data_IF_399328339832
#
_entry.id   IF_399328339832
#
_cell.length_a   1.000
_cell.length_b   1.000
_cell.length_c   1.000
_cell.angle_alpha   90.00
_cell.angle_beta   90.00
_cell.angle_gamma   90.00
#
_symmetry.space_group_name_H-M   'P 1'
#
loop_
_entity.id
_entity.type
_entity.pdbx_description
1 polymer ?
#
# COMPACT_ATOMS: atom_id res chain seq x y z
N UNK A 1 7.87 19.54 8.06
CA UNK A 1 9.04 20.28 8.80
C UNK A 1 9.17 20.02 10.04
N UNK A 2 8.79 19.58 10.85
CA UNK A 2 8.78 19.01 12.13
C UNK A 2 10.13 17.61 12.23
N UNK A 3 9.30 17.00 11.65
CA UNK A 3 10.44 15.85 11.71
C UNK A 3 11.50 15.62 11.04
N UNK A 4 11.73 16.54 9.84
CA UNK A 4 13.01 17.00 9.58
C UNK A 4 13.91 17.44 11.03
N UNK A 5 13.57 18.10 11.48
CA UNK A 5 14.23 19.55 12.64
C UNK A 5 14.87 18.41 13.80
N UNK A 6 13.62 17.28 14.19
CA UNK A 6 14.35 16.00 14.83
C UNK A 6 14.98 15.06 15.27
N UNK A 7 15.10 14.84 13.85
CA UNK A 7 16.77 13.94 13.03
C UNK A 7 17.73 14.81 12.78
N UNK A 8 17.46 15.86 12.64
CA UNK A 8 18.68 17.17 12.62
C UNK A 8 19.71 17.57 14.32
N UNK A 9 18.76 17.00 14.94
CA UNK A 9 19.09 16.90 16.46
C UNK A 9 19.38 16.31 16.99
N UNK A 10 19.37 15.04 16.27
CA UNK A 10 19.91 13.57 16.36
C UNK A 10 21.20 13.56 15.98
N UNK A 11 21.42 13.95 14.66
CA UNK A 11 22.66 13.83 13.89
C UNK A 11 23.65 14.79 14.23
N UNK A 12 23.39 16.01 15.19
CA UNK A 12 24.17 17.43 15.50
C UNK A 12 24.34 16.71 16.98
N UNK A 13 23.76 16.34 17.92
CA UNK A 13 24.01 15.35 19.08
C UNK A 13 25.06 14.28 18.80
N UNK A 14 25.23 13.38 18.05
CA UNK A 14 25.77 12.38 17.62
C UNK A 14 27.59 13.04 17.35
N UNK A 15 27.58 14.32 16.51
CA UNK A 15 28.82 14.96 16.04
C UNK A 15 29.40 16.14 16.71
N UNK A 16 30.37 16.59 16.87
CA UNK A 16 30.73 17.97 16.81
C UNK A 16 30.80 18.42 15.89
N UNK A 17 30.96 18.68 14.74
CA UNK A 17 31.07 19.11 13.51
C UNK A 17 29.85 19.44 12.91
N UNK A 18 29.16 20.68 12.38
CA UNK A 18 28.01 20.66 11.98
C UNK A 18 27.51 20.60 10.91
N UNK A 19 28.84 20.53 9.86
CA UNK A 19 28.78 19.88 8.58
C UNK A 19 28.91 18.10 8.20
N UNK A 20 29.25 17.53 9.10
CA UNK A 20 29.27 15.73 9.10
C UNK A 20 27.89 16.14 9.59
N UNK A 21 27.26 16.55 10.91
CA UNK A 21 26.17 15.86 10.95
C UNK A 21 24.70 16.39 9.86
N UNK A 22 24.97 17.53 9.60
CA UNK A 22 24.09 17.47 8.30
C UNK A 22 24.12 16.66 7.14
N UNK A 23 25.48 16.38 6.53
CA UNK A 23 25.96 15.17 5.55
C UNK A 23 25.00 14.02 6.31
N UNK A 24 25.42 13.64 7.38
CA UNK A 24 24.54 12.28 7.91
C UNK A 24 22.94 12.41 8.62
N UNK A 25 22.33 13.77 8.80
CA UNK A 25 21.25 13.74 8.50
C UNK A 25 20.69 13.68 6.74
N UNK A 26 21.17 14.39 5.86
CA UNK A 26 20.65 13.86 4.34
C UNK A 26 20.78 12.55 3.95
N UNK A 27 22.23 11.73 4.25
CA UNK A 27 21.79 9.99 4.11
C UNK A 27 21.04 9.61 4.90
N UNK A 28 20.63 9.69 6.30
CA UNK A 28 19.88 9.12 6.73
C UNK A 28 18.15 9.54 5.98
N UNK A 29 17.91 10.51 5.71
CA UNK A 29 16.81 10.73 5.21
C UNK A 29 16.70 10.10 3.68
N UNK A 30 17.86 10.39 3.14
CA UNK A 30 17.60 9.88 2.07
C UNK A 30 17.58 7.87 1.56
N UNK A 31 18.00 7.18 2.83
CA UNK A 31 17.63 5.90 3.06
C UNK A 31 16.70 5.47 2.98
N UNK A 32 15.49 6.49 4.09
CA UNK A 32 13.98 6.33 4.73
C UNK A 32 13.41 7.06 3.44
N UNK A 33 14.26 7.70 2.34
CA UNK A 33 13.03 7.81 1.41
C UNK A 33 13.22 6.87 0.52
N UNK A 34 14.56 5.89 -0.17
CA UNK A 34 14.56 5.10 -0.88
C UNK A 34 14.28 3.78 -0.91
N UNK A 35 14.40 3.41 0.53
CA UNK A 35 13.61 2.10 1.12
C UNK A 35 12.16 1.77 0.29
N UNK A 36 11.75 3.00 -0.14
CA UNK A 36 10.19 3.11 -0.28
C UNK A 36 10.28 3.31 -1.99
N UNK A 37 10.99 3.17 -2.38
CA UNK A 37 11.49 3.02 -4.22
C UNK A 37 11.36 1.65 -4.73
N UNK A 38 10.16 1.47 -5.38
CA UNK A 38 10.23 0.54 -6.23
C UNK A 38 11.23 -0.47 -6.99
N UNK A 39 11.78 0.72 -8.05
CA UNK A 39 13.20 0.00 -8.23
C UNK A 39 14.76 -0.31 -7.35
N UNK A 40 14.46 -0.13 -5.96
CA UNK A 40 15.35 -0.28 -4.68
C UNK A 40 14.58 -2.18 -4.14
N UNK A 41 13.42 -1.39 -3.81
CA UNK A 41 12.82 -2.94 -3.34
C UNK A 41 13.22 -4.21 -4.76
N UNK A 42 12.97 -3.92 -5.69
CA UNK A 42 13.38 -4.89 -7.04
C UNK A 42 14.43 -5.54 -7.10
N UNK A 43 15.44 -4.77 -6.40
CA UNK A 43 16.77 -4.91 -6.54
C UNK A 43 17.29 -5.36 -5.27
N UNK A 44 16.41 -5.84 -4.35
CA UNK A 44 16.23 -6.38 -2.84
C UNK A 44 15.84 -7.82 -3.54
N UNK A 45 14.68 -8.28 -4.30
CA UNK A 45 13.85 -9.15 -4.63
C UNK A 45 14.60 -10.34 -5.35
N UNK A 46 16.13 -9.26 -5.70
CA UNK A 46 16.87 -11.14 -6.21
C UNK A 46 17.53 -11.80 -5.11
N UNK A 47 17.54 -11.17 -3.84
CA UNK A 47 18.52 -11.47 -2.95
C UNK A 47 17.75 -11.78 -1.58
N UNK A 48 16.81 -11.71 -1.42
CA UNK A 48 15.99 -11.48 -0.02
C UNK A 48 14.79 -12.00 -0.20
N UNK A 49 14.00 -12.46 0.99
CA UNK A 49 12.90 -13.09 1.26
C UNK A 49 11.51 -11.84 1.08
N UNK A 50 10.19 -12.74 0.47
CA UNK A 50 9.43 -11.87 -0.01
C UNK A 50 8.85 -10.85 1.71
N UNK A 51 9.13 -11.57 2.47
CA UNK A 51 8.80 -11.23 3.76
C UNK A 51 9.74 -9.70 4.79
N UNK A 52 11.07 -10.14 4.60
CA UNK A 52 12.27 -9.43 4.28
C UNK A 52 11.79 -7.74 3.71
N UNK A 53 11.21 -7.77 2.73
CA UNK A 53 11.26 -6.84 1.38
C UNK A 53 9.59 -6.10 2.07
N UNK A 54 8.64 -6.89 2.50
CA UNK A 54 7.24 -6.52 3.20
C UNK A 54 7.98 -5.34 4.34
N UNK A 55 8.78 -6.03 5.20
CA UNK A 55 9.20 -5.15 6.34
C UNK A 55 10.02 -3.99 5.73
N UNK A 56 11.19 -4.16 5.18
CA UNK A 56 11.70 -2.69 4.59
C UNK A 56 10.79 -1.84 4.24
N UNK A 57 10.01 -2.65 3.45
CA UNK A 57 9.03 -1.68 2.69
C UNK A 57 7.18 -0.98 3.71
N UNK A 58 7.06 -1.75 4.78
CA UNK A 58 6.49 -0.73 5.70
C UNK A 58 7.55 0.46 6.87
N UNK A 59 9.01 0.09 6.25
CA UNK A 59 9.57 1.18 7.20
C UNK A 59 9.46 2.52 6.23
N UNK A 60 9.31 2.48 5.03
CA UNK A 60 9.12 3.89 3.90
C UNK A 60 8.81 5.00 4.20
N UNK A 61 8.69 5.83 4.59
CA UNK A 61 8.60 7.26 4.96
C UNK A 61 7.63 7.27 3.60
N UNK A 62 7.83 6.93 2.24
CA UNK A 62 7.14 7.18 1.20
C UNK A 62 6.38 6.52 1.12
N UNK A 63 5.66 5.70 1.30
CA UNK A 63 4.57 4.82 1.31
C UNK A 63 3.54 4.94 2.13
N UNK A 64 3.76 5.78 3.51
CA UNK A 64 2.58 6.14 4.53
C UNK A 64 2.61 7.50 3.71
N UNK A 65 3.22 8.31 3.27
CA UNK A 65 2.88 9.69 2.71
C UNK A 65 2.23 9.20 1.36
N UNK A 66 2.41 8.17 0.69
CA UNK A 66 1.42 8.16 -0.71
C UNK A 66 0.19 8.14 -0.29
N UNK A 67 -0.08 7.14 1.21
CA UNK A 67 -1.47 7.11 1.22
C UNK A 67 -2.02 8.23 1.99
N UNK A 68 -1.64 9.07 2.87
CA UNK A 68 -1.85 10.16 3.01
C UNK A 68 -2.11 11.31 1.91
N UNK A 69 -1.41 11.18 0.56
CA UNK A 69 -1.48 12.09 -0.17
C UNK A 69 -2.72 12.00 -1.35
N UNK A 70 -2.80 10.23 -1.16
CA UNK A 70 -4.44 10.07 -1.72
C UNK A 70 -5.83 10.30 -1.16
N UNK A 71 -5.43 11.00 0.35
CA UNK A 71 -6.58 10.87 1.07
C UNK A 71 -7.01 10.32 2.11
N UNK A 72 -6.38 9.47 2.20
CA UNK A 72 -6.80 8.11 3.12
C UNK A 72 -5.80 8.37 4.27
N UNK A 73 -6.34 8.69 5.42
CA UNK A 73 -5.65 8.35 6.58
C UNK A 73 -5.50 7.55 7.31
N UNK A 74 -4.76 6.31 7.21
CA UNK A 74 -4.36 4.86 7.36
C UNK A 74 -4.33 4.88 9.45
N UNK A 75 -5.03 4.73 10.50
CA UNK A 75 -4.20 5.33 12.18
C UNK A 75 -3.13 4.46 11.74
N UNK A 76 -2.81 3.50 11.70
CA UNK A 76 -1.02 2.92 11.47
C UNK A 76 -0.20 3.77 10.62
N UNK A 77 -0.45 4.71 9.68
CA UNK A 77 0.45 5.94 9.36
C UNK A 77 0.76 6.70 10.48
N UNK A 78 -0.49 7.17 10.79
CA UNK A 78 -0.17 8.26 11.94
C UNK A 78 0.54 7.56 13.40
N UNK A 79 0.28 5.85 13.51
CA UNK A 79 1.31 5.56 14.81
C UNK A 79 2.63 5.23 14.32
N UNK A 80 3.18 4.97 13.03
CA UNK A 80 3.96 4.99 12.72
C UNK A 80 5.03 6.71 12.38
N UNK A 81 4.33 7.29 12.17
CA UNK A 81 5.04 8.76 12.67
C UNK A 81 5.31 9.17 13.61
N UNK A 82 4.30 8.74 14.88
CA UNK A 82 4.30 9.18 16.15
C UNK A 82 5.53 8.20 16.53
N UNK A 83 6.13 7.33 16.01
CA UNK A 83 6.86 6.31 16.76
C UNK A 83 8.25 6.36 16.47
N UNK A 84 8.32 6.54 15.27
CA UNK A 84 9.69 7.67 14.33
C UNK A 84 9.91 9.25 15.00
N UNK A 85 9.03 9.30 15.41
CA UNK A 85 9.23 11.02 16.32
C UNK A 85 9.66 10.69 17.91
N UNK A 86 9.04 9.87 18.67
CA UNK A 86 8.96 9.24 20.01
C UNK A 86 11.06 8.62 19.68
N UNK A 87 11.06 8.08 18.55
CA UNK A 87 12.34 6.96 18.57
C UNK A 87 13.46 7.92 18.36
N UNK A 88 13.59 9.29 17.35
CA UNK A 88 14.06 10.17 17.33
C UNK A 88 14.73 10.74 18.56
N UNK A 89 13.60 11.35 19.23
CA UNK A 89 13.56 11.96 20.58
C UNK A 89 14.21 11.57 21.86
N UNK A 90 13.77 10.19 22.13
CA UNK A 90 15.01 8.95 22.93
C UNK A 90 16.22 8.65 22.99
N UNK A 91 16.52 8.67 21.53
CA UNK A 91 17.66 8.19 20.73
C UNK A 91 18.46 9.58 21.59
N UNK A 92 17.91 10.96 20.71
CA UNK A 92 18.46 12.33 21.41
C UNK A 92 19.09 12.53 22.95
N UNK A 93 17.78 12.19 23.80
CA UNK A 93 18.28 12.27 25.22
C UNK A 93 19.46 11.25 25.48
N UNK A 94 19.31 10.10 25.01
CA UNK A 94 20.19 9.00 25.30
C UNK A 94 21.70 9.24 24.96
N UNK A 95 21.86 9.65 23.52
CA UNK A 95 22.88 10.65 23.09
C UNK A 95 23.42 11.57 24.27
N UNK A 96 22.72 12.82 24.31
CA UNK A 96 23.47 13.99 24.97
C UNK A 96 23.48 13.55 26.73
N UNK A 97 22.82 12.54 26.98
CA UNK A 97 23.20 11.90 28.39
C UNK A 97 24.48 11.15 28.60
N UNK A 98 24.33 10.43 27.43
CA UNK A 98 26.03 9.88 27.29
C UNK A 98 27.15 10.74 27.01
N UNK A 99 26.94 11.89 26.86
CA UNK A 99 27.75 12.67 26.68
C UNK A 99 27.95 13.90 27.23
N UNK A 100 26.92 13.84 28.43
CA UNK A 100 27.02 14.52 29.72
C UNK A 100 27.35 14.02 31.37
N UNK A 101 27.46 12.76 30.87
CA UNK A 101 27.38 11.67 32.29
C UNK A 101 28.89 11.24 31.99
N UNK A 102 30.37 11.92 31.47
CA UNK A 102 31.16 11.33 31.55
C UNK A 102 32.68 12.14 31.37
N UNK A 103 33.11 11.74 32.76
CA UNK A 103 34.55 12.01 33.35
C UNK A 103 35.26 11.26 34.17
N UNK A 104 34.49 10.05 34.47
CA UNK A 104 35.82 9.40 34.68
C UNK A 104 35.96 7.99 34.00
N UNK A 105 37.67 7.50 34.22
CA UNK A 105 37.75 6.64 33.32
C UNK A 105 37.12 5.23 33.73
N UNK A 106 36.93 4.54 34.28
CA UNK A 106 36.09 3.05 35.18
C UNK A 106 34.80 3.12 35.05
N UNK A 107 33.90 4.05 34.59
CA UNK A 107 32.18 4.21 34.62
C UNK A 107 32.17 4.37 33.34
N UNK A 108 33.07 4.98 32.34
CA UNK A 108 33.06 5.04 30.88
C UNK A 108 32.67 3.81 30.15
N UNK A 109 33.41 2.74 30.51
CA UNK A 109 33.24 1.12 29.36
C UNK A 109 31.71 0.74 30.18
N UNK A 110 31.26 0.81 31.05
CA UNK A 110 30.22 0.44 31.41
C UNK A 110 28.69 1.37 30.92
N UNK A 111 28.88 2.13 31.20
CA UNK A 111 27.72 3.46 30.88
C UNK A 111 28.10 3.38 29.27
N UNK A 112 28.81 3.51 28.20
CA UNK A 112 29.01 2.68 27.20
C UNK A 112 28.22 1.70 26.64
N UNK A 113 29.04 0.33 27.11
CA UNK A 113 27.32 -0.57 27.04
C UNK A 113 26.39 -0.29 26.93
N UNK A 114 25.76 0.23 28.31
CA UNK A 114 24.22 0.40 29.04
C UNK A 114 23.63 1.25 27.38
N UNK A 115 24.58 2.56 27.09
CA UNK A 115 23.66 3.19 25.71
C UNK A 115 23.48 2.47 24.84
N UNK A 116 24.41 1.61 24.29
CA UNK A 116 24.23 0.75 23.13
C UNK A 116 23.13 -0.07 23.20
N UNK A 117 22.82 -0.49 24.40
CA UNK A 117 21.92 -1.42 24.87
C UNK A 117 20.54 -1.38 24.91
N UNK A 118 20.54 0.26 25.51
CA UNK A 118 19.76 1.01 25.25
C UNK A 118 19.00 1.13 23.82
N UNK A 119 19.85 1.83 22.88
CA UNK A 119 19.83 2.57 21.33
C UNK A 119 19.19 1.15 20.90
N UNK A 120 19.68 0.11 20.73
CA UNK A 120 19.28 -1.18 20.63
C UNK A 120 17.69 -1.84 20.56
N UNK A 121 17.68 -1.60 22.38
CA UNK A 121 16.40 -1.70 22.78
C UNK A 121 15.12 -1.28 22.14
N UNK A 122 15.49 0.29 21.99
CA UNK A 122 14.73 1.10 20.93
C UNK A 122 14.51 0.60 20.28
N UNK A 123 15.18 0.52 19.27
CA UNK A 123 15.30 0.07 17.87
C UNK A 123 14.62 -1.23 17.81
N UNK A 124 14.71 -2.08 18.44
CA UNK A 124 13.61 -3.49 18.58
C UNK A 124 11.94 -3.63 18.88
N UNK A 125 12.25 -2.69 20.00
CA UNK A 125 10.62 -1.97 20.28
C UNK A 125 10.22 -0.98 19.17
N UNK A 126 10.67 0.26 18.51
CA UNK A 126 10.23 0.08 17.12
C UNK A 126 9.28 -0.53 16.36
N UNK A 127 10.78 -1.05 15.81
CA UNK A 127 10.25 -2.14 15.41
C UNK A 127 9.53 -3.09 15.29
N UNK A 128 9.51 -3.60 16.44
CA UNK A 128 8.05 -4.86 16.92
C UNK A 128 6.82 -4.16 17.26
N UNK A 129 6.60 -2.37 17.68
CA UNK A 129 5.51 -2.31 17.57
C UNK A 129 5.09 -1.55 16.29
N UNK A 130 5.64 -1.39 15.11
CA UNK A 130 5.18 -1.00 14.01
C UNK A 130 4.84 -2.75 13.00
N UNK A 131 5.47 -3.35 13.59
CA UNK A 131 4.98 -4.67 12.96
C UNK A 131 3.64 -5.38 13.71
N UNK A 132 3.59 -5.32 14.79
CA UNK A 132 2.12 -5.04 15.34
C UNK A 132 0.63 -4.33 15.37
N UNK A 133 1.34 -2.88 14.97
CA UNK A 133 0.44 -1.70 14.49
C UNK A 133 0.04 -2.11 13.06
N UNK A 134 1.28 -2.69 12.41
CA UNK A 134 1.27 -3.00 10.64
C UNK A 134 -0.26 -4.04 10.66
N UNK A 135 -0.05 -5.32 11.43
CA UNK A 135 -1.15 -6.33 11.80
C UNK A 135 -2.83 -5.72 12.28
N UNK A 136 -2.42 -5.30 13.24
CA UNK A 136 -3.77 -4.61 14.01
C UNK A 136 -4.76 -3.54 13.40
N UNK A 137 -3.85 -2.41 13.10
CA UNK A 137 -4.30 -1.11 12.96
C UNK A 137 -4.45 -0.33 11.26
N UNK A 138 -4.28 -1.86 10.40
CA UNK A 138 -3.92 -1.62 9.19
C UNK A 138 -6.08 -1.34 8.13
N UNK A 139 -6.98 -1.79 9.32
CA UNK A 139 -8.28 -2.05 8.75
C UNK A 139 -8.66 -0.91 9.23
N UNK A 140 -8.39 0.21 10.19
CA UNK A 140 -8.77 1.65 10.78
C UNK A 140 -8.40 2.63 9.45
N UNK A 141 -9.45 3.02 8.66
CA UNK A 141 -9.22 3.84 7.43
C UNK A 141 -10.05 4.67 7.91
N UNK A 142 -9.40 6.23 7.70
CA UNK A 142 -10.74 7.47 7.61
C UNK A 142 -10.27 8.18 5.86
N UNK A 143 -11.16 7.92 5.08
CA UNK A 143 -11.54 8.54 4.26
C UNK A 143 -11.65 9.74 4.01
N UNK A 144 -10.75 10.72 3.92
CA UNK A 144 -10.90 12.57 4.02
C UNK A 144 -10.80 12.88 2.35
N UNK A 145 -11.14 12.10 1.56
CA UNK A 145 -11.46 12.21 0.12
C UNK A 145 -12.83 12.81 -0.42
N UNK A 146 -12.88 13.89 -1.08
CA UNK A 146 -14.55 14.80 -1.24
C UNK A 146 -14.96 14.01 -1.41
N UNK A 147 -15.49 12.52 -2.45
CA UNK A 147 -16.14 11.61 -2.96
C UNK A 147 -16.13 10.78 -1.58
N UNK A 148 -15.70 10.64 -0.80
CA UNK A 148 -15.26 9.38 -0.11
C UNK A 148 -15.11 8.12 -1.40
N UNK A 149 -14.44 8.03 -1.73
CA UNK A 149 -14.00 6.92 -2.90
C UNK A 149 -13.46 5.55 -2.31
N UNK A 150 -13.03 5.39 -0.84
CA UNK A 150 -12.31 4.65 -0.54
C UNK A 150 -13.63 4.26 0.66
N UNK A 151 -14.84 4.83 1.02
CA UNK A 151 -16.13 4.42 1.60
C UNK A 151 -17.41 3.78 1.08
N UNK A 152 -17.49 2.56 1.43
CA UNK A 152 -18.13 1.72 0.48
C UNK A 152 -20.13 2.31 1.22
N UNK A 153 -20.67 2.94 0.29
CA UNK A 153 -22.16 2.83 0.73
C UNK A 153 -22.84 2.33 1.34
N UNK A 154 -23.58 2.37 2.27
CA UNK A 154 -24.85 1.34 3.25
C UNK A 154 -25.52 0.39 2.10
N UNK A 155 -25.69 0.67 1.16
CA UNK A 155 -26.32 -0.23 0.23
C UNK A 155 -25.14 -1.40 -0.40
N UNK A 156 -24.32 -0.93 -0.65
CA UNK A 156 -23.52 -1.86 -1.24
C UNK A 156 -22.67 -2.78 -0.09
N UNK A 157 -22.60 -2.53 1.30
CA UNK A 157 -22.50 -3.31 2.23
C UNK A 157 -23.30 -4.28 2.61
N UNK A 158 -24.43 -3.73 2.73
CA UNK A 158 -25.95 -4.71 2.49
C UNK A 158 -25.70 -5.94 1.39
N UNK A 159 -25.70 -5.40 0.34
CA UNK A 159 -25.63 -6.52 -0.65
C UNK A 159 -24.12 -7.39 -0.40
N UNK A 160 -23.16 -6.95 -0.14
CA UNK A 160 -21.95 -7.76 0.21
C UNK A 160 -22.34 -8.69 1.00
N UNK A 161 -22.89 -8.54 2.47
CA UNK A 161 -23.09 -9.20 3.34
C UNK A 161 -24.06 -10.03 3.59
N UNK A 162 -24.99 -10.17 2.37
CA UNK A 162 -26.27 -10.95 2.47
C UNK A 162 -26.14 -11.72 0.81
N UNK A 163 -25.02 -11.68 0.57
CA UNK A 163 -24.38 -12.49 -1.24
C UNK A 163 -25.33 -14.17 -0.76
N UNK A 164 -26.17 -14.81 -1.49
CA UNK A 164 -26.66 -15.97 -2.25
C UNK A 164 -26.05 -17.00 -2.08
N UNK A 165 -24.87 -16.53 -2.87
CA UNK A 165 -24.24 -17.69 -3.61
C UNK A 165 -22.38 -16.87 -3.42
N UNK A 166 -21.48 -17.44 -3.72
CA UNK A 166 -19.98 -17.38 -3.52
C UNK A 166 -19.80 -16.40 -4.98
N UNK A 167 -19.21 -15.16 -5.66
CA UNK A 167 -19.23 -14.86 -6.85
C UNK A 167 -17.55 -14.78 -7.01
N UNK A 168 -17.09 -15.42 -8.05
CA UNK A 168 -15.71 -15.46 -8.80
C UNK A 168 -15.80 -13.60 -9.54
N UNK A 169 -14.67 -12.71 -9.24
CA UNK A 169 -14.39 -11.64 -10.02
C UNK A 169 -13.31 -12.08 -10.79
N UNK A 170 -13.31 -11.81 -12.09
CA UNK A 170 -12.04 -11.72 -12.89
C UNK A 170 -11.62 -10.82 -13.62
N UNK A 171 -10.80 -9.81 -13.18
CA UNK A 171 -10.54 -8.37 -13.57
C UNK A 171 -9.31 -8.93 -14.62
N UNK A 172 -9.44 -8.36 -15.78
CA UNK A 172 -8.66 -8.13 -17.22
C UNK A 172 -7.95 -7.26 -17.26
N UNK A 173 -6.54 -6.68 -16.86
CA UNK A 173 -5.72 -5.55 -16.97
C UNK A 173 -4.51 -5.58 -17.55
N UNK A 174 -4.49 -5.05 -18.60
CA UNK A 174 -3.30 -4.86 -19.54
C UNK A 174 -2.42 -3.85 -19.08
N UNK A 175 -0.93 -3.95 -18.34
CA UNK A 175 -0.08 -3.23 -17.38
C UNK A 175 0.29 -2.22 -18.31
N UNK A 176 0.41 -2.39 -19.75
CA UNK A 176 0.89 -1.45 -20.44
C UNK A 176 0.27 0.07 -20.56
N UNK A 177 -1.54 -0.70 -20.57
CA UNK A 177 -2.17 0.66 -20.52
C UNK A 177 -2.13 2.06 -19.32
N UNK A 178 -1.58 1.37 -18.20
CA UNK A 178 -1.20 2.05 -16.90
C UNK A 178 0.14 2.65 -16.78
N UNK A 179 0.80 2.45 -18.07
CA UNK A 179 2.40 2.74 -18.21
C UNK A 179 2.49 4.15 -18.56
N UNK A 180 1.34 3.83 -19.76
CA UNK A 180 1.33 4.40 -20.95
C UNK A 180 0.23 6.30 -20.34
N UNK A 181 -0.75 5.68 -19.65
CA UNK A 181 -1.44 6.53 -18.62
C UNK A 181 -2.01 6.56 -17.82
N UNK A 182 -1.22 7.64 -16.56
CA UNK A 182 -1.52 7.94 -15.34
C UNK A 182 -3.00 7.55 -14.89
N UNK A 183 -3.57 7.78 -15.91
CA UNK A 183 -5.49 8.22 -15.05
C UNK A 183 -5.75 6.63 -15.15
N UNK A 184 -5.15 5.84 -16.30
CA UNK A 184 -5.65 4.21 -16.03
C UNK A 184 -4.99 3.94 -14.96
N UNK A 185 -3.92 4.38 -14.66
CA UNK A 185 -2.94 3.43 -13.71
C UNK A 185 -3.79 3.37 -12.08
N UNK A 186 -4.31 5.08 -12.30
CA UNK A 186 -5.30 5.95 -11.08
C UNK A 186 -6.47 4.83 -10.73
N UNK A 187 -6.92 4.71 -12.44
CA UNK A 187 -8.60 4.01 -12.02
C UNK A 187 -8.15 2.25 -11.63
N UNK A 188 -7.25 1.80 -11.98
CA UNK A 188 -6.59 0.12 -11.87
C UNK A 188 -6.48 0.33 -10.21
N UNK A 189 -6.09 1.14 -9.35
CA UNK A 189 -5.57 0.85 -8.19
C UNK A 189 -6.70 1.07 -7.47
N UNK A 190 -7.60 2.39 -7.85
CA UNK A 190 -9.13 2.37 -6.92
C UNK A 190 -9.68 1.46 -7.03
N UNK A 191 -9.94 0.63 -8.47
CA UNK A 191 -10.56 -0.48 -9.10
C UNK A 191 -10.07 -2.23 -7.87
N UNK A 192 -8.58 -2.20 -7.89
CA UNK A 192 -8.18 -3.09 -6.60
C UNK A 192 -8.78 -2.96 -5.31
N UNK A 193 -8.32 -1.34 -4.96
CA UNK A 193 -9.14 -1.27 -3.32
C UNK A 193 -10.36 -1.95 -3.25
N UNK A 194 -11.24 -1.26 -4.39
CA UNK A 194 -12.38 -1.73 -4.19
C UNK A 194 -12.76 -3.39 -4.31
N UNK A 195 -12.25 -4.43 -4.81
CA UNK A 195 -12.08 -5.60 -5.07
C UNK A 195 -11.98 -5.90 -3.91
N UNK A 196 -10.60 -5.81 -3.11
CA UNK A 196 -10.57 -6.18 -1.37
C UNK A 196 -11.37 -5.70 -0.73
N UNK A 197 -11.74 -4.69 -0.93
CA UNK A 197 -12.66 -4.33 -0.10
C UNK A 197 -14.29 -5.29 0.08
N UNK A 198 -14.20 -5.42 -1.03
CA UNK A 198 -15.64 -6.26 -1.42
C UNK A 198 -15.38 -7.78 -0.64
N UNK A 199 -14.02 -8.36 -1.22
CA UNK A 199 -13.87 -9.35 -0.92
C UNK A 199 -13.27 -9.72 1.11
N UNK A 200 -13.29 -8.61 1.40
CA UNK A 200 -13.61 -8.57 2.88
C UNK A 200 -14.88 -8.82 3.77
N UNK A 201 -15.39 -7.84 2.82
CA UNK A 201 -17.02 -7.58 3.81
C UNK A 201 -18.22 -8.80 3.07
N UNK A 202 -17.61 -9.51 1.94
CA UNK A 202 -18.76 -10.69 1.57
C UNK A 202 -18.54 -11.84 2.85
N UNK A 203 -17.44 -11.86 3.83
CA UNK A 203 -16.95 -12.58 4.44
C UNK A 203 -16.51 -14.22 3.69
N UNK A 204 -15.64 -13.87 2.56
CA UNK A 204 -15.25 -14.74 2.00
C UNK A 204 -15.75 -14.87 0.20
N UNK A 205 -17.46 -14.47 0.42
CA UNK A 205 -18.43 -15.03 -0.43
C UNK A 205 -17.33 -14.34 -2.18
N UNK A 206 -17.06 -13.46 -1.72
CA UNK A 206 -16.52 -12.25 -2.83
C UNK A 206 -14.86 -12.87 -3.21
N UNK A 207 -14.82 -13.27 -3.93
CA UNK A 207 -13.05 -13.69 -4.49
C UNK A 207 -12.85 -12.98 -5.85
N UNK A 208 -11.93 -12.42 -5.98
CA UNK A 208 -11.15 -12.05 -7.31
C UNK A 208 -10.05 -11.77 -7.67
N UNK A 209 -9.80 -12.42 -8.68
CA UNK A 209 -8.24 -12.72 -9.37
C UNK A 209 -7.97 -11.72 -10.66
N UNK A 210 -6.74 -11.68 -10.96
CA UNK A 210 -6.65 -10.52 -12.01
C UNK A 210 -5.32 -11.40 -12.88
N UNK A 211 -6.25 -11.00 -13.88
CA UNK A 211 -4.96 -11.69 -15.22
C UNK A 211 -4.92 -10.75 -16.05
N UNK A 212 -3.18 -11.09 -16.76
CA UNK A 212 -2.44 -9.87 -17.40
C UNK A 212 -2.65 -10.34 -18.88
N UNK A 213 -3.31 -10.26 -19.65
CA UNK A 213 -3.60 -10.52 -21.39
C UNK A 213 -2.41 -10.24 -21.54
N UNK A 214 -1.71 -10.76 -22.48
CA UNK A 214 -0.53 -10.89 -23.24
C UNK A 214 -0.67 -11.04 -24.52
N UNK A 215 -0.45 -10.63 -25.46
CA UNK A 215 -0.50 -10.80 -27.28
C UNK A 215 -0.53 -11.73 -27.42
N UNK A 216 -1.36 -12.81 -28.66
CA UNK A 216 -0.92 -13.99 -28.67
C UNK A 216 -1.18 -14.79 -27.44
N UNK A 217 -2.00 -14.46 -26.22
CA UNK A 217 -1.61 -15.66 -25.09
C UNK A 217 -3.22 -15.92 -24.77
N UNK A 218 -3.61 -17.25 -24.68
CA UNK A 218 -4.36 -17.62 -24.24
C UNK A 218 -5.51 -16.92 -23.32
N UNK A 219 -4.82 -16.28 -22.24
CA UNK A 219 -5.52 -15.17 -21.86
C UNK A 219 -6.24 -14.20 -22.34
N UNK A 220 -5.32 -13.70 -24.16
CA UNK A 220 -6.36 -12.74 -24.58
C UNK A 220 -6.90 -13.25 -25.24
N UNK A 221 -7.38 -14.58 -25.47
CA UNK A 221 -8.49 -15.37 -26.32
C UNK A 221 -10.04 -15.43 -25.47
N UNK A 222 -9.40 -16.03 -24.09
CA UNK A 222 -10.30 -15.85 -22.56
C UNK A 222 -10.75 -14.66 -22.80
N UNK A 223 -10.09 -13.76 -22.69
CA UNK A 223 -10.55 -12.08 -22.23
C UNK A 223 -11.62 -11.76 -23.40
N UNK A 224 -11.62 -12.07 -24.73
CA UNK A 224 -12.41 -11.33 -26.22
C UNK A 224 -13.57 -12.78 -25.82
N UNK A 225 -13.29 -14.02 -25.68
CA UNK A 225 -15.02 -14.92 -25.27
C UNK A 225 -15.86 -14.21 -24.49
N UNK A 226 -14.89 -13.92 -23.09
CA UNK A 226 -15.32 -12.98 -22.45
C UNK A 226 -16.41 -12.03 -22.72
N UNK A 227 -16.25 -11.42 -23.93
CA UNK A 227 -16.89 -10.20 -24.21
C UNK A 227 -16.29 -8.99 -24.06
N UNK A 228 -15.30 -8.87 -23.64
CA UNK A 228 -13.77 -7.74 -23.12
C UNK A 228 -13.79 -7.27 -24.08
N UNK A 229 -13.76 -5.57 -24.37
CA UNK A 229 -14.01 -4.70 -25.08
C UNK A 229 -12.17 -4.45 -25.59
N UNK A 230 -11.68 -4.92 -26.35
CA UNK A 230 -10.26 -4.22 -26.72
C UNK A 230 -10.07 -2.92 -26.66
N UNK A 231 -8.50 -2.50 -26.25
CA UNK A 231 -8.79 -0.74 -26.65
C UNK A 231 -7.23 -0.95 -27.16
N UNK A 232 -7.35 -0.67 -28.61
CA UNK A 232 -6.09 -0.71 -29.31
C UNK A 232 -4.93 -0.08 -29.17
N UNK A 233 -3.52 -0.43 -28.71
CA UNK A 233 -2.40 0.04 -29.02
C UNK A 233 -1.93 0.18 -30.10
N UNK A 234 -2.35 1.52 -31.02
CA UNK A 234 -1.68 1.42 -32.40
C UNK A 234 -0.39 1.29 -32.22
N UNK A 235 0.36 2.43 -31.43
CA UNK A 235 2.05 1.93 -31.86
C UNK A 235 2.70 1.10 -31.93
N UNK A 236 1.96 -0.18 -31.30
CA UNK A 236 2.55 -1.90 -31.33
C UNK A 236 1.51 -2.55 -31.98
N UNK A 237 0.49 -2.41 -32.63
CA UNK A 237 -0.42 -3.24 -33.12
C UNK A 237 -0.84 -4.01 -32.30
N UNK A 238 -1.20 -4.12 -31.10
CA UNK A 238 -1.88 -4.97 -29.89
C UNK A 238 -2.90 -4.39 -29.26
N UNK A 239 -3.57 -5.23 -28.68
CA UNK A 239 -5.03 -5.23 -27.87
C UNK A 239 -4.37 -5.34 -26.39
N UNK A 240 -4.83 -3.57 -25.98
CA UNK A 240 -4.99 -3.99 -24.15
C UNK A 240 -6.48 -4.15 -23.67
N UNK A 241 -6.32 -4.81 -22.35
CA UNK A 241 -7.48 -4.78 -21.71
C UNK A 241 -8.04 -4.52 -20.52
N UNK A 242 -9.44 -4.09 -20.34
CA UNK A 242 -9.77 -3.05 -18.47
C UNK A 242 -11.04 -3.91 -18.84
N UNK A 243 -10.99 -4.58 -18.15
CA UNK A 243 -11.92 -4.98 -17.60
C UNK A 243 -12.63 -6.16 -16.73
N UNK A 244 -13.81 -6.33 -16.70
CA UNK A 244 -14.22 -7.46 -15.50
C UNK A 244 -15.02 -8.56 -15.91
N UNK A 245 -14.84 -9.63 -15.37
CA UNK A 245 -16.25 -10.66 -15.33
C UNK A 245 -16.53 -11.15 -14.16
N UNK A 246 -18.10 -10.69 -13.93
CA UNK A 246 -18.48 -12.21 -12.61
C UNK A 246 -18.87 -13.44 -12.77
N UNK A 247 -19.36 -14.13 -11.98
CA UNK A 247 -19.28 -15.32 -12.19
C UNK A 247 -19.52 -16.31 -10.85
N UNK A 248 -20.88 -16.90 -10.82
CA UNK A 248 -21.29 -17.32 -9.63
C UNK A 248 -21.24 -18.92 -9.71
N UNK A 249 -21.22 -19.37 -8.60
CA UNK A 249 -21.38 -21.39 -8.68
C UNK A 249 -22.39 -21.85 -9.81
N UNK A 250 -23.31 -20.69 -10.01
CA UNK A 250 -24.98 -21.66 -10.72
C UNK A 250 -24.12 -21.45 -12.21
N UNK A 251 -23.21 -20.75 -13.01
CA UNK A 251 -22.89 -20.29 -13.96
C UNK A 251 -23.02 -19.41 -14.71
N UNK A 252 -23.99 -18.65 -13.88
CA UNK A 252 -24.93 -16.73 -14.13
C UNK A 252 -23.07 -16.36 -14.51
N UNK A 253 -23.46 -15.28 -15.61
CA UNK A 253 -22.27 -14.92 -15.83
C UNK A 253 -22.47 -12.95 -16.13
N UNK A 254 -22.25 -12.15 -15.62
CA UNK A 254 -22.20 -10.27 -15.89
C UNK A 254 -20.84 -9.71 -16.30
N UNK A 255 -20.82 -9.06 -17.37
CA UNK A 255 -19.61 -8.69 -17.71
C UNK A 255 -19.01 -6.97 -17.86
N UNK A 256 -18.36 -6.76 -17.05
CA UNK A 256 -17.83 -5.46 -17.55
C UNK A 256 -16.89 -5.04 -18.71
N UNK A 257 -17.53 -4.99 -19.82
CA UNK A 257 -16.27 -4.75 -21.07
C UNK A 257 -15.33 -4.33 -20.68
N UNK A 258 -15.29 -3.05 -20.60
CA UNK A 258 -14.62 -1.56 -20.62
C UNK A 258 -14.96 -1.09 -19.41
N UNK A 259 -14.08 -0.55 -18.69
CA UNK A 259 -14.02 0.92 -17.47
C UNK A 259 -13.78 2.11 -18.04
N UNK A 260 -14.15 2.51 -18.15
CA UNK A 260 -14.18 4.09 -19.14
C UNK A 260 -13.96 5.01 -17.63
N UNK A 261 -13.13 5.61 -18.59
CA UNK A 261 -12.56 7.18 -17.54
C UNK A 261 -12.88 7.95 -16.93
N UNK A 262 -14.04 8.30 -17.70
CA UNK A 262 -15.24 9.27 -17.16
C UNK A 262 -16.01 8.49 -16.04
N UNK A 263 -15.91 7.67 -15.98
CA UNK A 263 -17.27 6.94 -15.07
C UNK A 263 -16.36 6.21 -13.44
N UNK A 264 -15.19 6.54 -13.54
CA UNK A 264 -14.26 6.32 -12.53
C UNK A 264 -14.68 6.55 -11.47
N UNK A 265 -15.59 7.60 -11.01
CA UNK A 265 -16.25 7.47 -9.77
C UNK A 265 -17.59 7.20 -9.41
N UNK A 266 -17.62 6.44 -10.46
CA UNK A 266 -19.10 5.49 -10.14
C UNK A 266 -18.76 3.98 -10.26
N UNK A 267 -17.55 3.86 -10.24
CA UNK A 267 -17.11 2.09 -10.15
C UNK A 267 -17.71 1.32 -8.90
N UNK A 268 -18.18 1.69 -7.66
CA UNK A 268 -18.84 1.29 -6.89
C UNK A 268 -19.94 0.75 -7.07
N UNK A 269 -20.80 1.68 -8.00
CA UNK A 269 -22.02 1.33 -8.59
C UNK A 269 -22.13 0.73 -9.49
N UNK A 270 -21.20 0.50 -9.83
CA UNK A 270 -21.44 -0.23 -11.66
C UNK A 270 -21.02 -1.58 -11.24
N UNK A 271 -20.22 -1.42 -10.20
CA UNK A 271 -19.69 -3.35 -10.05
C UNK A 271 -20.97 -3.69 -8.74
N UNK A 272 -21.43 -3.32 -7.68
CA UNK A 272 -22.47 -3.61 -6.98
C UNK A 272 -23.89 -4.04 -8.25
N UNK A 273 -24.19 -2.98 -8.76
CA UNK A 273 -25.50 -3.51 -9.97
C UNK A 273 -24.88 -4.68 -10.93
N UNK A 274 -23.77 -4.83 -11.00
CA UNK A 274 -23.92 -6.12 -11.92
C UNK A 274 -23.92 -7.61 -10.84
N UNK A 275 -23.38 -6.91 -9.96
CA UNK A 275 -23.33 -7.90 -8.60
C UNK A 275 -24.73 -8.16 -8.59
N UNK A 276 -25.65 -7.37 -7.96
CA UNK A 276 -27.13 -7.13 -7.79
C UNK A 276 -27.62 -8.08 -9.50
N UNK A 277 -26.96 -7.52 -10.40
CA UNK A 277 -28.23 -8.61 -11.48
C UNK A 277 -27.82 -9.68 -11.78
N UNK A 278 -26.41 -10.22 -11.56
CA UNK A 278 -25.85 -11.41 -11.63
C UNK A 278 -26.88 -12.73 -10.73
N UNK A 279 -27.66 -12.05 -9.75
CA UNK A 279 -28.38 -13.19 -8.96
C UNK A 279 -30.05 -12.85 -9.47
N UNK A 280 -30.03 -11.65 -10.18
CA UNK A 280 -31.76 -11.70 -10.87
C UNK A 280 -31.95 -12.54 -12.10
N UNK A 281 -30.63 -12.63 -12.80
CA UNK A 281 -31.02 -13.23 -14.20
C UNK A 281 -31.13 -14.92 -13.81
N UNK A 282 -32.01 -15.31 -13.91
CA UNK A 282 -32.18 -16.50 -13.90
C UNK A 282 -31.32 -17.44 -14.71
N UNK A 283 -30.55 -18.61 -14.24
CA UNK A 283 -29.67 -19.79 -14.81
C UNK A 283 -30.70 -20.18 -16.05
N UNK A 284 -29.67 -19.56 -17.16
CA UNK A 284 -29.72 -20.12 -18.33
C UNK A 284 -29.99 -21.72 -18.70
#
# INVERSE_FOLDING_TARGET
GSEMCIRDRTMSALTKNQVIALVLSVIANLLFFLSGVEYVLSFFRAFASQTFIEMIASFSFLTHFQTLANGLLELRDLFFFGTVILLFNFTTILIVGFKTSGTSGWLKSTSRNYYIFAVLLLLCGFTGLNLIANSFLRDIQYDFTAEKIYTLSPSTKRILGSLPRPVVAKLYYTPLLGQRNPEIRLLVDKLYILLRKYSRLSGGKFNFAVYHPQPLDNIEDQALAAGLQPIPLIDLNQNGFLGLTLTDEAGSRQVIPLFPLERQNFLEQDLTSQIFELFQTKPT
#
